data_IF_399818978360
#
_entry.id   IF_399818978360
#
_cell.length_a   1.000
_cell.length_b   1.000
_cell.length_c   1.000
_cell.angle_alpha   90.00
_cell.angle_beta   90.00
_cell.angle_gamma   90.00
#
_symmetry.space_group_name_H-M   'P 1'
#
loop_
_entity.id
_entity.type
_entity.pdbx_description
1 polymer ?
#
# COMPACT_ATOMS: atom_id res chain seq x y z
N UNK A 1 60.41 20.88 -33.74
CA UNK A 1 59.66 19.65 -34.96
C UNK A 1 58.48 19.74 -33.73
N UNK A 2 57.45 20.11 -34.13
CA UNK A 2 56.11 19.94 -32.96
C UNK A 2 54.98 18.63 -33.92
N UNK A 3 55.39 17.83 -32.75
CA UNK A 3 54.25 16.83 -33.57
C UNK A 3 52.90 16.82 -33.01
N UNK A 4 51.70 17.20 -33.56
CA UNK A 4 50.34 17.16 -33.42
C UNK A 4 49.77 15.79 -33.09
N UNK A 5 49.55 15.61 -32.23
CA UNK A 5 48.19 14.67 -31.52
C UNK A 5 46.89 14.28 -32.56
N UNK A 6 46.74 13.58 -33.26
CA UNK A 6 45.50 13.73 -33.63
C UNK A 6 44.45 13.00 -32.69
N UNK A 7 44.05 13.76 -31.55
CA UNK A 7 42.40 13.47 -31.34
C UNK A 7 41.65 12.62 -32.16
N UNK A 8 41.82 11.18 -32.24
CA UNK A 8 40.54 10.83 -33.20
C UNK A 8 39.00 10.83 -32.31
N UNK A 9 38.21 11.57 -32.26
CA UNK A 9 36.85 11.27 -31.59
C UNK A 9 36.03 10.55 -31.85
N UNK A 10 36.12 9.81 -31.25
CA UNK A 10 34.91 8.28 -31.78
C UNK A 10 33.82 8.90 -31.32
N UNK A 11 32.86 8.54 -32.59
CA UNK A 11 31.51 9.18 -33.14
C UNK A 11 30.37 8.51 -31.92
N UNK A 12 30.34 9.40 -31.01
CA UNK A 12 29.66 8.43 -29.85
C UNK A 12 28.32 7.61 -30.93
N UNK A 13 28.19 6.44 -30.54
CA UNK A 13 27.11 5.72 -30.86
C UNK A 13 25.90 5.70 -30.15
N UNK A 14 25.10 6.43 -30.96
CA UNK A 14 23.22 6.37 -30.21
C UNK A 14 23.11 5.06 -30.13
N UNK A 15 23.33 4.75 -29.21
CA UNK A 15 22.63 3.00 -28.95
C UNK A 15 21.26 3.08 -29.42
N UNK A 16 20.27 2.52 -29.93
CA UNK A 16 18.79 2.76 -29.47
C UNK A 16 18.28 2.64 -28.32
N UNK A 17 17.51 3.64 -27.63
CA UNK A 17 16.71 3.21 -26.55
C UNK A 17 16.36 1.48 -25.85
N UNK A 18 16.67 1.48 -24.92
CA UNK A 18 16.54 0.08 -24.20
C UNK A 18 15.13 0.13 -23.95
N UNK A 19 14.42 -0.63 -24.18
CA UNK A 19 13.09 -1.05 -24.91
C UNK A 19 12.62 -1.56 -23.10
N UNK A 20 11.91 -1.27 -22.53
CA UNK A 20 11.50 -1.86 -21.16
C UNK A 20 9.80 -1.95 -21.36
N UNK A 21 9.38 -3.20 -20.63
CA UNK A 21 8.02 -3.58 -20.14
C UNK A 21 7.96 -3.71 -18.82
N UNK A 22 6.68 -2.70 -18.67
CA UNK A 22 6.41 -2.67 -17.01
C UNK A 22 4.94 -3.68 -16.78
N UNK A 23 4.93 -4.44 -16.36
CA UNK A 23 3.29 -5.55 -16.12
C UNK A 23 2.99 -5.33 -15.01
N UNK A 24 1.57 -4.51 -15.04
CA UNK A 24 1.03 -3.90 -13.61
C UNK A 24 0.74 -2.02 -14.11
N UNK A 25 -0.17 -1.46 -13.70
CA UNK A 25 -0.61 -0.68 -13.63
C UNK A 25 -1.09 0.45 -12.68
N UNK A 26 -0.25 -0.32 -11.96
CA UNK A 26 -0.54 0.50 -10.22
C UNK A 26 0.33 1.37 -10.03
N UNK A 27 0.02 2.17 -8.35
CA UNK A 27 0.90 3.48 -8.49
C UNK A 27 2.32 3.05 -9.13
N UNK A 28 3.27 1.69 -8.62
CA UNK A 28 4.42 1.57 -8.24
C UNK A 28 4.61 1.40 -10.06
N UNK A 29 4.15 0.73 -11.07
CA UNK A 29 4.39 0.25 -12.36
C UNK A 29 4.51 1.89 -13.28
N UNK A 30 3.04 2.68 -12.72
CA UNK A 30 2.97 3.77 -12.90
C UNK A 30 4.08 4.98 -12.85
N UNK A 31 4.74 5.09 -11.28
CA UNK A 31 5.82 5.78 -11.19
C UNK A 31 6.97 5.30 -11.80
N UNK A 32 6.68 4.09 -11.94
CA UNK A 32 8.13 3.28 -12.71
C UNK A 32 8.40 3.70 -14.12
N UNK A 33 7.22 3.52 -14.89
CA UNK A 33 7.09 3.99 -16.54
C UNK A 33 7.65 5.67 -16.24
N UNK A 34 6.94 6.64 -15.49
CA UNK A 34 7.26 7.82 -15.72
C UNK A 34 8.86 8.28 -15.39
N UNK A 35 9.75 7.49 -14.36
CA UNK A 35 10.93 7.13 -14.06
C UNK A 35 11.88 6.92 -15.03
N UNK A 36 11.69 5.47 -15.49
CA UNK A 36 12.30 5.24 -17.09
C UNK A 36 12.46 5.84 -17.90
N UNK A 37 11.27 6.31 -18.42
CA UNK A 37 10.91 7.27 -20.11
C UNK A 37 11.90 8.11 -19.49
N UNK A 38 11.85 8.81 -18.27
CA UNK A 38 12.69 9.91 -18.20
C UNK A 38 14.48 10.05 -18.25
N UNK A 39 14.56 8.42 -17.66
CA UNK A 39 15.87 8.26 -17.73
C UNK A 39 16.25 7.54 -19.22
N UNK A 40 15.46 7.99 -20.21
CA UNK A 40 15.95 7.72 -21.96
C UNK A 40 15.91 6.03 -21.96
N UNK A 41 14.78 5.63 -21.59
CA UNK A 41 14.35 4.14 -21.68
C UNK A 41 12.87 4.60 -22.76
N UNK A 42 12.91 3.91 -23.48
CA UNK A 42 11.35 3.26 -24.09
C UNK A 42 10.76 2.60 -23.20
N UNK A 43 9.99 2.82 -23.18
CA UNK A 43 8.97 2.40 -21.88
C UNK A 43 7.88 1.83 -22.24
N UNK A 44 6.87 0.96 -22.29
CA UNK A 44 5.50 0.49 -22.49
C UNK A 44 5.16 -0.42 -21.14
N UNK A 45 3.95 0.52 -20.87
CA UNK A 45 2.87 -0.18 -19.28
C UNK A 45 1.92 -0.69 -19.75
N UNK A 46 1.75 -1.99 -18.76
CA UNK A 46 0.73 -2.94 -19.45
C UNK A 46 0.11 -2.92 -18.26
N UNK A 47 -1.64 -2.79 -18.26
CA UNK A 47 -2.18 -3.53 -17.40
C UNK A 47 -3.43 -4.14 -17.84
N UNK A 48 -3.90 -5.19 -17.02
CA UNK A 48 -4.84 -6.18 -17.16
C UNK A 48 -6.49 -5.23 -17.17
N UNK A 49 -6.55 -4.38 -16.10
CA UNK A 49 -8.01 -3.57 -16.30
C UNK A 49 -7.93 -3.15 -17.28
N UNK A 50 -9.62 -2.27 -17.02
CA UNK A 50 -9.62 -1.23 -18.40
C UNK A 50 -9.08 -0.28 -17.44
N UNK A 51 -8.49 0.36 -16.79
CA UNK A 51 -7.79 1.36 -16.22
C UNK A 51 -7.06 0.84 -14.81
N UNK A 52 -5.94 2.42 -14.89
CA UNK A 52 -4.51 2.07 -14.08
C UNK A 52 -5.52 2.40 -12.60
N UNK A 53 -4.22 2.19 -11.45
CA UNK A 53 -4.27 2.25 -10.27
C UNK A 53 -4.56 0.86 -9.31
N UNK A 54 -4.74 -0.40 -9.85
CA UNK A 54 -4.59 -1.58 -9.06
C UNK A 54 -5.41 -1.46 -7.78
N UNK A 55 -4.84 -1.46 -6.60
CA UNK A 55 -5.69 -1.46 -5.21
C UNK A 55 -5.48 0.21 -5.00
N UNK A 56 -5.33 1.09 -5.63
CA UNK A 56 -5.49 2.70 -5.29
C UNK A 56 -6.64 3.39 -6.42
N UNK A 57 -6.73 2.22 -7.49
CA UNK A 57 -7.87 2.50 -8.62
C UNK A 57 -9.44 3.36 -7.82
N UNK A 58 -9.63 3.76 -8.81
CA UNK A 58 -11.37 4.18 -8.50
C UNK A 58 -12.34 3.08 -9.25
N UNK A 59 -13.50 3.27 -9.04
CA UNK A 59 -14.74 2.87 -9.57
C UNK A 59 -16.04 3.81 -9.77
N UNK A 60 -16.65 3.35 -10.21
CA UNK A 60 -18.33 4.01 -10.53
C UNK A 60 -18.95 2.71 -9.57
N UNK A 61 -19.36 4.27 -8.52
CA UNK A 61 -20.50 3.78 -7.52
C UNK A 61 -21.82 4.63 -7.48
N UNK A 62 -22.55 4.17 -8.28
CA UNK A 62 -24.48 4.61 -8.34
C UNK A 62 -23.76 6.07 -8.86
N UNK A 63 -22.80 6.40 -10.24
CA UNK A 63 -22.85 7.69 -10.48
C UNK A 63 -21.85 8.46 -9.99
N UNK A 64 -20.94 8.26 -8.80
CA UNK A 64 -20.04 8.57 -8.09
C UNK A 64 -18.44 8.10 -8.20
N UNK A 65 -17.52 8.77 -8.89
CA UNK A 65 -16.00 7.63 -8.50
C UNK A 65 -15.17 8.10 -7.03
N UNK A 66 -15.85 6.62 -6.51
CA UNK A 66 -14.56 6.45 -5.78
C UNK A 66 -13.47 5.63 -5.51
N UNK A 67 -12.51 5.95 -4.81
CA UNK A 67 -11.78 4.89 -4.05
C UNK A 67 -11.89 3.51 -4.23
N UNK A 68 -11.32 2.59 -4.66
CA UNK A 68 -11.70 0.88 -4.19
C UNK A 68 -11.62 0.61 -2.96
N UNK A 69 -10.57 1.01 -2.48
CA UNK A 69 -10.40 0.65 -1.09
C UNK A 69 -9.80 1.99 -0.29
N UNK A 70 -9.90 2.28 1.02
CA UNK A 70 -9.63 3.59 1.49
C UNK A 70 -8.18 3.94 1.74
N UNK A 71 -7.93 5.21 1.12
CA UNK A 71 -6.25 5.58 1.19
C UNK A 71 -6.44 6.85 2.14
N UNK A 72 -5.24 7.22 2.14
CA UNK A 72 -4.05 9.01 2.83
C UNK A 72 -3.26 8.82 2.29
N UNK A 73 -2.91 10.12 2.56
CA UNK A 73 -2.11 10.44 2.63
C UNK A 73 -1.34 11.17 4.22
N UNK A 74 -0.70 10.77 4.63
CA UNK A 74 -0.41 11.56 6.10
C UNK A 74 1.43 12.38 5.89
N UNK A 75 0.98 13.63 6.54
CA UNK A 75 2.03 14.48 6.96
C UNK A 75 3.68 14.49 6.28
N UNK A 76 4.39 13.27 6.59
CA UNK A 76 5.49 12.34 7.04
C UNK A 76 5.45 11.75 5.75
N UNK A 77 4.19 11.40 4.73
CA UNK A 77 4.42 11.09 3.52
C UNK A 77 5.36 11.33 2.40
N UNK A 78 6.86 11.95 2.68
CA UNK A 78 7.64 12.62 2.27
C UNK A 78 7.81 12.24 0.98
N UNK A 79 7.88 10.95 0.27
CA UNK A 79 7.69 10.70 -1.18
C UNK A 79 6.67 10.80 -2.13
N UNK A 80 5.28 10.30 -1.33
CA UNK A 80 4.60 10.71 -2.00
C UNK A 80 4.26 11.97 -2.04
N UNK A 81 4.46 13.10 -1.05
CA UNK A 81 4.08 14.73 -1.20
C UNK A 81 5.32 15.15 -2.10
N UNK A 82 6.29 14.07 -2.56
CA UNK A 82 7.01 14.70 -3.63
C UNK A 82 6.45 14.38 -4.97
N UNK A 83 5.86 13.36 -5.32
CA UNK A 83 5.47 12.84 -6.29
C UNK A 83 4.31 13.90 -6.57
N UNK A 84 3.05 14.46 -5.23
CA UNK A 84 1.90 15.31 -5.61
C UNK A 84 2.71 16.92 -6.04
N UNK A 85 3.56 17.02 -5.52
CA UNK A 85 4.45 18.04 -5.94
C UNK A 85 4.87 18.15 -7.39
N UNK A 86 5.41 17.20 -8.04
CA UNK A 86 6.42 16.94 -9.17
C UNK A 86 4.98 16.83 -10.28
N UNK A 87 3.99 16.54 -9.93
CA UNK A 87 2.93 16.54 -11.14
C UNK A 87 1.67 17.99 -10.59
N UNK A 88 2.28 18.99 -9.98
CA UNK A 88 1.71 19.54 -9.99
C UNK A 88 0.13 19.80 -9.41
N UNK A 89 0.12 18.97 -8.21
CA UNK A 89 -1.20 18.76 -8.04
C UNK A 89 -1.09 19.29 -6.45
N UNK A 90 -0.46 20.11 -5.60
CA UNK A 90 -0.80 20.55 -4.34
C UNK A 90 -1.67 21.65 -4.00
N UNK A 91 -2.31 22.12 -4.84
CA UNK A 91 -3.73 22.66 -4.73
C UNK A 91 -4.35 22.09 -4.80
N UNK A 92 -4.94 20.63 -5.03
CA UNK A 92 -5.66 19.54 -5.16
C UNK A 92 -5.40 18.88 -3.33
N UNK A 93 -4.39 18.80 -3.11
CA UNK A 93 -4.41 18.42 -1.64
C UNK A 93 -4.41 18.86 -0.61
N UNK A 94 -5.53 18.30 0.60
CA UNK A 94 -5.94 18.70 1.23
C UNK A 94 -5.67 18.33 3.22
N UNK A 95 -5.38 19.06 3.82
CA UNK A 95 -5.10 17.61 5.30
C UNK A 95 -6.23 18.16 6.10
N UNK A 96 -6.90 17.08 6.65
CA UNK A 96 -7.92 17.72 7.64
C UNK A 96 -7.55 16.94 9.07
N UNK A 97 -7.91 17.70 10.46
CA UNK A 97 -7.94 17.14 11.70
C UNK A 97 -8.90 15.60 11.84
N UNK A 98 -8.45 14.59 12.07
CA UNK A 98 -9.82 13.40 12.32
C UNK A 98 -9.51 12.91 13.30
N UNK A 99 -11.03 12.27 13.80
CA UNK A 99 -10.77 11.96 15.30
C UNK A 99 -10.74 10.27 15.00
N UNK A 100 -9.89 10.48 15.98
CA UNK A 100 -10.18 8.20 15.85
C UNK A 100 -11.08 7.45 17.08
N UNK A 101 -11.76 6.40 16.98
CA UNK A 101 -12.06 5.75 18.08
C UNK A 101 -11.69 4.49 18.47
N UNK A 102 -11.76 4.27 19.35
CA UNK A 102 -11.72 2.25 19.87
C UNK A 102 -13.09 2.08 20.12
N UNK A 103 -13.58 0.98 20.09
CA UNK A 103 -14.44 0.10 20.24
C UNK A 103 -13.76 -1.03 21.03
N UNK A 104 -15.05 -1.07 22.53
CA UNK A 104 -14.28 -1.94 23.63
C UNK A 104 -15.42 -2.34 24.51
N UNK A 105 -15.91 -3.68 24.71
CA UNK A 105 -16.70 -3.73 25.41
C UNK A 105 -18.07 -3.48 25.16
N UNK A 106 -18.60 -3.25 24.05
CA UNK A 106 -19.96 -2.78 23.49
C UNK A 106 -19.43 -0.89 23.50
N UNK A 107 -18.94 -0.62 24.03
CA UNK A 107 -19.01 1.01 23.96
C UNK A 107 -17.63 1.43 23.12
N UNK A 108 -18.05 2.65 22.42
CA UNK A 108 -16.82 3.68 21.43
C UNK A 108 -16.20 4.77 22.34
N UNK A 109 -14.91 4.56 22.41
CA UNK A 109 -14.36 5.84 23.05
C UNK A 109 -13.49 6.64 22.16
N UNK A 110 -12.94 7.76 22.63
CA UNK A 110 -12.03 8.57 21.71
C UNK A 110 -11.07 8.36 22.29
N UNK A 111 -9.73 8.78 20.99
CA UNK A 111 -8.27 8.34 21.19
C UNK A 111 -7.78 9.29 20.29
N UNK A 112 -7.71 10.40 20.60
CA UNK A 112 -7.14 11.94 19.79
C UNK A 112 -6.58 12.50 20.51
N UNK A 113 -6.36 12.00 21.99
CA UNK A 113 -4.88 12.86 22.73
C UNK A 113 -4.63 12.27 23.57
N UNK A 114 -4.10 13.19 24.10
CA UNK A 114 -3.08 12.96 25.78
C UNK A 114 -3.94 12.50 26.88
N UNK A 115 -5.90 13.24 26.59
CA UNK A 115 -6.09 13.56 27.28
C UNK A 115 -7.37 12.35 27.49
N UNK A 116 -7.58 11.70 25.94
CA UNK A 116 -8.33 10.44 26.06
C UNK A 116 -7.61 9.14 26.33
N UNK A 117 -6.41 9.79 25.85
CA UNK A 117 -5.54 8.54 26.37
C UNK A 117 -5.28 8.09 28.12
N UNK A 118 -5.52 9.37 28.71
CA UNK A 118 -5.33 9.28 30.10
C UNK A 118 -6.56 8.65 30.67
N UNK A 119 -7.77 8.89 30.32
CA UNK A 119 -8.88 8.81 30.71
C UNK A 119 -9.48 7.31 29.85
N UNK A 120 -8.79 6.23 29.21
CA UNK A 120 -9.21 5.27 28.41
C UNK A 120 -9.03 4.40 29.15
N UNK A 121 -10.63 3.59 29.24
CA UNK A 121 -10.67 3.19 30.41
C UNK A 121 -10.49 1.65 30.43
N UNK A 122 -10.33 1.10 28.97
CA UNK A 122 -10.27 -0.22 28.81
C UNK A 122 -8.40 -0.50 29.47
N UNK A 123 -7.85 0.42 29.85
CA UNK A 123 -6.66 0.15 30.76
C UNK A 123 -6.59 0.84 31.74
N UNK A 124 -6.03 0.24 33.02
CA UNK A 124 -5.34 0.85 33.86
C UNK A 124 -4.31 1.70 34.13
N UNK A 125 -4.37 2.89 35.22
CA UNK A 125 -3.24 3.46 34.91
C UNK A 125 -1.99 2.70 34.73
N UNK A 126 -1.76 1.68 35.63
CA UNK A 126 -0.56 1.21 35.03
C UNK A 126 -0.59 0.70 33.57
N UNK A 127 -1.28 -0.06 32.82
CA UNK A 127 -1.54 -0.43 31.69
C UNK A 127 -1.32 0.55 30.55
N UNK A 128 -1.94 1.70 30.81
CA UNK A 128 -1.27 3.07 29.66
C UNK A 128 -0.19 3.70 30.28
N UNK A 129 0.49 3.94 31.50
CA UNK A 129 1.68 3.60 31.73
C UNK A 129 3.03 3.11 31.00
N UNK A 130 2.30 1.65 30.71
CA UNK A 130 3.20 0.41 30.11
C UNK A 130 3.31 0.85 28.77
N UNK A 131 1.59 1.01 28.04
CA UNK A 131 1.64 1.92 27.00
C UNK A 131 2.35 2.67 25.90
N UNK A 132 2.08 3.52 26.94
CA UNK A 132 3.14 4.80 26.73
C UNK A 132 4.81 4.96 26.55
N UNK A 133 4.99 4.01 27.88
CA UNK A 133 6.84 3.54 27.43
C UNK A 133 6.96 2.80 26.54
N UNK A 134 6.28 2.03 26.09
CA UNK A 134 6.34 0.57 25.09
C UNK A 134 6.74 1.61 23.59
N UNK A 135 5.75 2.75 23.55
CA UNK A 135 5.58 3.99 22.37
C UNK A 135 6.38 4.63 22.14
N UNK A 136 7.12 5.18 23.45
CA UNK A 136 8.45 6.04 23.54
C UNK A 136 9.62 4.71 23.11
N UNK A 137 9.77 3.57 23.46
CA UNK A 137 10.58 3.03 23.37
C UNK A 137 11.04 2.30 21.64
N UNK A 138 9.40 1.83 21.00
CA UNK A 138 9.60 1.98 19.52
C UNK A 138 10.10 3.39 18.91
N UNK A 139 9.87 4.35 19.44
CA UNK A 139 10.14 5.33 18.83
C UNK A 139 12.00 5.71 18.58
N UNK A 140 12.40 5.82 19.68
CA UNK A 140 13.63 5.85 20.13
C UNK A 140 14.49 4.56 19.84
N UNK A 141 14.01 3.58 19.27
CA UNK A 141 14.88 2.48 18.59
C UNK A 141 15.33 2.86 17.05
N UNK A 142 16.45 2.80 17.00
CA UNK A 142 16.49 2.95 15.48
C UNK A 142 16.72 1.52 15.03
N UNK A 143 17.50 0.79 15.00
CA UNK A 143 17.94 -0.61 14.58
C UNK A 143 16.74 -1.39 15.22
N UNK A 144 16.22 -2.10 14.06
CA UNK A 144 14.97 -3.30 14.38
C UNK A 144 15.53 -4.47 14.37
N UNK A 145 17.11 -4.96 13.94
CA UNK A 145 17.87 -5.93 13.58
C UNK A 145 16.98 -7.35 14.30
N UNK A 146 17.11 -6.84 15.83
CA UNK A 146 17.04 -7.60 17.13
C UNK A 146 15.75 -8.20 17.08
N UNK A 147 14.93 -7.29 16.27
CA UNK A 147 13.29 -7.75 16.32
C UNK A 147 12.80 -8.73 15.19
N UNK A 148 13.96 -8.37 14.30
CA UNK A 148 13.52 -9.57 13.20
C UNK A 148 13.04 -11.11 13.37
N UNK A 149 13.92 -11.45 14.73
CA UNK A 149 13.62 -12.77 14.62
C UNK A 149 12.84 -12.93 16.44
N UNK A 150 12.01 -12.12 16.69
CA UNK A 150 11.89 -11.56 18.14
C UNK A 150 10.16 -12.44 17.66
N UNK A 151 9.91 -13.02 18.33
CA UNK A 151 8.11 -13.32 18.30
C UNK A 151 7.24 -11.81 19.09
N UNK A 152 6.38 -11.76 17.86
CA UNK A 152 5.33 -10.29 18.62
C UNK A 152 5.03 -10.53 19.67
N UNK A 153 3.74 -11.60 20.18
CA UNK A 153 3.50 -11.58 20.75
C UNK A 153 4.00 -11.53 22.60
N UNK A 154 5.52 -12.24 22.69
CA UNK A 154 6.60 -12.24 23.59
C UNK A 154 7.13 -10.96 23.61
N UNK A 155 7.33 -10.56 23.07
CA UNK A 155 8.11 -9.30 22.50
C UNK A 155 6.31 -8.17 23.62
N UNK A 156 5.40 -8.56 22.96
CA UNK A 156 4.44 -7.29 23.52
C UNK A 156 4.26 -7.83 24.93
N UNK A 157 4.03 -8.73 25.11
CA UNK A 157 4.19 -9.51 26.60
C UNK A 157 4.69 -8.87 27.71
N UNK A 158 5.98 -8.94 27.46
CA UNK A 158 7.34 -8.15 28.22
C UNK A 158 7.46 -6.96 28.46
N UNK A 159 7.08 -6.05 27.49
CA UNK A 159 6.71 -4.69 27.38
C UNK A 159 5.92 -3.71 27.83
N UNK A 160 4.72 -4.47 27.29
CA UNK A 160 3.64 -3.76 27.56
C UNK A 160 2.49 -4.62 28.84
N UNK A 161 2.95 -5.68 29.15
CA UNK A 161 2.24 -6.64 30.39
C UNK A 161 1.26 -7.22 29.84
N UNK A 162 0.79 -7.86 30.41
CA UNK A 162 -0.39 -9.34 29.98
C UNK A 162 -2.19 -8.14 29.93
N UNK A 163 -2.35 -7.07 30.48
CA UNK A 163 -3.55 -6.25 30.30
C UNK A 163 -3.94 -5.59 28.99
N UNK A 164 -2.39 -4.77 29.00
CA UNK A 164 -2.39 -4.34 27.41
C UNK A 164 -2.30 -5.07 25.67
N UNK A 165 -1.68 -6.16 26.71
CA UNK A 165 -1.73 -7.33 25.56
C UNK A 165 -2.99 -7.74 24.90
N UNK A 166 -3.76 -8.38 26.11
CA UNK A 166 -5.02 -8.71 25.79
C UNK A 166 -6.12 -7.98 25.67
N UNK A 167 -6.12 -6.77 25.89
CA UNK A 167 -7.17 -6.24 25.77
C UNK A 167 -7.12 -5.01 24.99
N UNK A 168 -5.96 -4.94 24.09
CA UNK A 168 -5.53 -4.06 22.97
C UNK A 168 -5.08 -4.50 21.80
N UNK A 169 -3.96 -5.04 21.97
CA UNK A 169 -2.94 -5.85 20.92
C UNK A 169 -3.48 -7.28 20.27
N UNK A 170 -3.60 -7.79 20.98
CA UNK A 170 -4.73 -9.19 20.79
C UNK A 170 -5.05 -9.25 19.67
N UNK A 171 -6.74 -8.37 20.51
CA UNK A 171 -7.65 -8.33 19.09
C UNK A 171 -7.11 -7.66 18.11
N UNK A 172 -6.41 -6.41 18.11
CA UNK A 172 -6.12 -5.50 16.86
C UNK A 172 -5.54 -6.55 15.57
N UNK A 173 -4.27 -7.86 16.40
CA UNK A 173 -4.08 -8.49 15.69
C UNK A 173 -4.46 -9.44 15.04
N UNK A 174 -5.58 -10.15 15.65
CA UNK A 174 -6.80 -10.69 15.35
C UNK A 174 -7.40 -10.83 14.05
N UNK A 175 -8.31 -9.58 14.57
CA UNK A 175 -9.02 -8.95 13.67
C UNK A 175 -7.99 -8.56 12.09
N UNK A 176 -6.68 -8.42 12.29
CA UNK A 176 -6.09 -7.72 11.15
C UNK A 176 -5.17 -9.40 10.53
N UNK A 177 -5.03 -10.01 11.25
CA UNK A 177 -4.30 -11.09 10.78
C UNK A 177 -5.41 -12.53 10.65
N UNK A 178 -6.69 -12.43 10.68
CA UNK A 178 -7.62 -13.47 11.41
C UNK A 178 -7.08 -14.85 12.43
N UNK A 179 -6.51 -14.29 13.34
CA UNK A 179 -6.20 -14.82 14.40
C UNK A 179 -4.87 -15.64 14.07
N UNK A 180 -3.89 -15.00 13.10
CA UNK A 180 -2.69 -16.18 12.69
C UNK A 180 -1.13 -14.46 12.53
N UNK A 181 -1.22 -14.82 13.88
CA UNK A 181 -0.27 -13.55 14.06
C UNK A 181 1.00 -13.77 15.13
N UNK A 182 1.07 -15.37 14.89
CA UNK A 182 2.09 -16.03 16.03
C UNK A 182 3.47 -16.26 15.41
N UNK A 183 3.49 -15.93 14.46
CA UNK A 183 5.10 -15.86 13.37
C UNK A 183 5.46 -14.90 13.33
N UNK A 184 4.46 -13.68 12.91
CA UNK A 184 4.88 -12.19 13.23
C UNK A 184 6.01 -12.09 13.82
N UNK A 185 7.07 -10.84 13.55
CA UNK A 185 8.26 -10.42 13.55
C UNK A 185 7.90 -9.39 14.91
N UNK A 186 8.87 -9.39 15.72
CA UNK A 186 8.10 -7.63 16.74
C UNK A 186 8.34 -6.28 15.86
N UNK A 187 8.85 -6.74 14.49
CA UNK A 187 9.57 -5.63 13.91
C UNK A 187 7.76 -4.73 12.79
N UNK A 188 7.28 -6.03 12.64
CA UNK A 188 5.81 -5.19 12.21
C UNK A 188 5.37 -4.20 12.94
N UNK A 189 4.92 -4.50 14.58
CA UNK A 189 4.16 -3.52 15.47
C UNK A 189 5.71 -2.46 15.49
N UNK A 190 6.80 -2.54 15.59
CA UNK A 190 7.48 -1.59 15.50
C UNK A 190 7.45 -0.46 14.49
N UNK A 191 7.46 -1.42 12.79
CA UNK A 191 7.60 -0.16 12.06
C UNK A 191 5.70 0.46 11.92
N UNK A 192 4.46 0.15 12.20
CA UNK A 192 3.49 0.72 12.31
C UNK A 192 3.58 1.76 13.91
N UNK A 193 4.32 1.68 14.61
CA UNK A 193 4.29 2.34 15.73
C UNK A 193 4.61 3.40 15.51
N UNK A 194 6.08 3.08 15.42
CA UNK A 194 7.00 4.63 14.04
C UNK A 194 5.56 5.43 13.66
N UNK A 195 4.98 4.76 12.53
CA UNK A 195 4.26 5.43 11.49
C UNK A 195 3.44 5.95 11.85
N UNK A 196 2.72 5.87 13.08
CA UNK A 196 1.45 6.65 14.23
C UNK A 196 1.82 7.20 14.38
N UNK A 197 3.06 7.40 15.12
CA UNK A 197 3.64 9.50 15.32
C UNK A 197 3.60 9.90 14.60
N UNK A 198 3.92 9.53 13.22
CA UNK A 198 4.27 10.46 12.46
C UNK A 198 3.45 11.18 11.35
N UNK A 199 2.05 10.24 12.21
CA UNK A 199 0.76 11.35 11.53
C UNK A 199 0.17 12.14 12.58
N UNK A 200 0.67 12.61 13.34
CA UNK A 200 0.83 13.26 14.91
C UNK A 200 1.34 14.64 14.50
N UNK A 201 0.70 15.56 13.97
CA UNK A 201 1.34 17.09 14.12
C UNK A 201 2.10 17.26 15.64
N UNK A 202 2.57 18.49 16.03
CA UNK A 202 3.57 18.80 17.25
C UNK A 202 2.61 19.89 17.60
N UNK A 203 0.85 20.15 16.65
CA UNK A 203 0.09 21.37 16.80
C UNK A 203 -1.15 21.09 17.73
N UNK A 204 -1.54 19.91 17.66
CA UNK A 204 -2.57 19.33 17.67
C UNK A 204 -3.05 17.93 18.74
N UNK A 205 -4.56 18.11 19.35
CA UNK A 205 -5.18 16.47 19.47
C UNK A 205 -5.49 16.36 18.52
N UNK A 206 -5.31 14.82 18.10
CA UNK A 206 -5.75 14.24 17.10
C UNK A 206 -4.32 13.89 15.87
N UNK A 207 -4.56 13.19 15.10
CA UNK A 207 -4.53 12.48 13.78
C UNK A 207 -4.58 13.61 12.68
N UNK A 208 -3.61 14.05 11.67
CA UNK A 208 -4.02 14.80 10.74
C UNK A 208 -3.98 13.85 9.21
N UNK A 209 -5.03 13.84 8.54
CA UNK A 209 -4.67 12.90 7.32
C UNK A 209 -5.09 13.87 6.02
N UNK A 210 -4.27 13.67 4.76
CA UNK A 210 -4.60 14.49 3.63
C UNK A 210 -4.90 13.33 2.53
N UNK A 211 -5.97 13.96 1.47
CA UNK A 211 -7.04 13.30 0.40
C UNK A 211 -6.22 14.43 -0.98
N UNK A 212 -6.26 13.72 -1.83
CA UNK A 212 -6.46 14.94 -3.06
C UNK A 212 -8.03 14.90 -3.07
N UNK A 213 -8.41 15.91 -3.95
CA UNK A 213 -9.65 16.02 -4.65
C UNK A 213 -9.82 15.40 -5.92
N UNK A 214 -10.54 14.30 -5.49
CA UNK A 214 -10.72 12.78 -6.32
C UNK A 214 -10.48 12.02 -6.34
N UNK A 215 -9.72 11.81 -4.84
CA UNK A 215 -8.84 10.63 -4.55
C UNK A 215 -7.52 9.78 -5.25
N UNK A 216 -6.88 9.00 -4.78
CA UNK A 216 -5.83 8.42 -4.86
C UNK A 216 -5.77 8.05 -6.54
N UNK A 217 -7.36 7.80 -7.29
CA UNK A 217 -7.10 8.07 -8.87
C UNK A 217 -6.47 9.04 -9.45
N UNK A 218 -6.84 10.42 -8.91
CA UNK A 218 -6.24 11.84 -9.35
C UNK A 218 -4.89 11.67 -9.33
N UNK A 219 -3.94 11.22 -8.95
CA UNK A 219 -2.70 11.07 -8.57
C UNK A 219 -2.04 9.95 -9.38
N UNK A 220 -2.54 9.07 -9.81
CA UNK A 220 -3.08 7.68 -10.69
C UNK A 220 -2.41 8.54 -12.50
N UNK A 221 -3.95 9.35 -12.33
CA UNK A 221 -3.98 9.41 -13.83
C UNK A 221 -3.39 10.70 -14.28
N UNK A 222 -2.48 11.49 -13.13
CA UNK A 222 -1.41 12.38 -13.50
C UNK A 222 -0.35 12.02 -13.66
N UNK A 223 -0.36 10.96 -13.24
CA UNK A 223 1.34 10.40 -13.22
C UNK A 223 1.42 9.52 -14.45
N UNK A 224 -0.43 9.04 -15.25
CA UNK A 224 0.01 8.15 -16.22
C UNK A 224 -0.25 9.60 -17.50
N UNK A 225 -0.99 10.45 -17.74
CA UNK A 225 -1.11 11.41 -18.86
C UNK A 225 0.48 11.92 -18.56
N UNK A 226 1.48 12.00 -17.48
CA UNK A 226 2.72 12.86 -17.44
C UNK A 226 3.57 11.71 -18.06
N UNK A 227 3.62 10.59 -17.98
CA UNK A 227 4.49 9.45 -18.61
C UNK A 227 3.86 9.24 -20.56
N UNK A 228 2.65 9.63 -20.41
CA UNK A 228 2.44 8.92 -22.21
C UNK A 228 2.89 10.53 -22.71
N UNK A 229 2.80 12.13 -22.10
CA UNK A 229 3.53 13.23 -22.66
C UNK A 229 4.88 12.88 -22.65
N UNK A 230 5.40 12.12 -21.97
CA UNK A 230 6.61 11.92 -22.32
C UNK A 230 7.37 10.36 -23.00
N UNK A 231 5.97 10.08 -23.74
CA UNK A 231 6.36 8.73 -24.85
C UNK A 231 6.10 7.66 -24.43
N UNK A 232 5.55 7.37 -22.99
CA UNK A 232 5.42 5.96 -22.38
C UNK A 232 4.23 5.52 -23.36
N UNK A 233 4.10 4.04 -23.74
CA UNK A 233 3.20 3.55 -24.43
C UNK A 233 2.36 2.97 -23.28
N UNK A 234 0.99 3.44 -22.64
CA UNK A 234 0.21 3.24 -21.74
C UNK A 234 -0.84 1.85 -22.53
N UNK A 235 -0.89 1.22 -21.84
CA UNK A 235 -2.06 -0.04 -22.51
C UNK A 235 -3.03 -0.61 -21.31
N UNK A 236 -4.06 -0.04 -20.90
CA UNK A 236 -5.22 -0.78 -20.28
C UNK A 236 -5.64 -2.04 -21.21
N UNK A 237 -6.59 -2.67 -20.55
CA UNK A 237 -6.82 -3.90 -20.74
C UNK A 237 -6.19 -4.72 -21.86
N UNK A 238 -4.81 -4.96 -21.45
CA UNK A 238 -3.64 -5.30 -22.06
C UNK A 238 -3.39 -6.46 -20.83
N UNK A 239 -3.74 -7.48 -21.04
CA UNK A 239 -3.67 -8.43 -19.94
C UNK A 239 -2.33 -9.55 -20.36
N UNK A 240 -1.24 -9.52 -19.48
CA UNK A 240 -0.28 -10.45 -19.68
C UNK A 240 -0.47 -11.68 -19.42
N UNK A 241 -0.58 -12.47 -20.53
CA UNK A 241 -0.71 -14.10 -20.93
C UNK A 241 0.65 -15.04 -20.00
N UNK A 242 1.90 -14.34 -20.40
CA UNK A 242 3.12 -14.83 -20.08
C UNK A 242 3.89 -14.13 -20.52
N UNK A 243 5.57 -14.73 -20.32
CA UNK A 243 6.43 -14.71 -20.84
C UNK A 243 7.31 -15.44 -22.01
N UNK A 244 7.93 -13.85 -22.49
CA UNK A 244 8.79 -14.51 -24.06
C UNK A 244 9.78 -14.80 -23.44
N UNK A 245 9.89 -16.28 -23.57
CA UNK A 245 11.32 -16.64 -23.75
C UNK A 245 12.78 -16.99 -24.57
N UNK A 246 14.03 -16.63 -24.21
CA UNK A 246 15.54 -16.68 -25.32
C UNK A 246 15.88 -17.62 -24.35
N UNK A 247 15.84 -18.47 -24.49
CA UNK A 247 16.73 -19.48 -23.70
C UNK A 247 16.10 -20.10 -22.28
N UNK A 248 16.93 -18.99 -21.47
CA UNK A 248 16.61 -18.81 -19.39
C UNK A 248 16.10 -17.86 -19.70
N UNK A 249 16.42 -16.63 -20.69
CA UNK A 249 16.68 -14.81 -19.91
C UNK A 249 14.65 -15.17 -20.53
N UNK A 250 14.36 -14.14 -19.92
CA UNK A 250 13.06 -13.03 -20.10
C UNK A 250 13.39 -12.20 -21.32
N UNK A 251 12.56 -12.31 -22.77
CA UNK A 251 13.10 -11.63 -23.67
C UNK A 251 11.73 -10.72 -24.52
N UNK A 252 10.68 -11.20 -23.04
CA UNK A 252 9.25 -10.07 -23.67
C UNK A 252 8.06 -10.80 -23.16
N UNK A 253 7.02 -10.11 -23.46
CA UNK A 253 5.57 -10.64 -22.81
C UNK A 253 5.13 -11.36 -23.93
N UNK A 254 4.02 -12.04 -23.81
CA UNK A 254 2.57 -12.18 -24.33
C UNK A 254 1.50 -11.66 -24.09
N UNK A 255 0.85 -11.07 -25.15
CA UNK A 255 -0.35 -10.27 -24.87
C UNK A 255 -1.78 -10.67 -26.01
N UNK A 256 -2.46 -10.91 -25.68
CA UNK A 256 -3.83 -11.55 -26.95
C UNK A 256 -2.97 -12.67 -27.60
N UNK A 257 -2.49 -13.39 -27.22
CA UNK A 257 -1.53 -14.42 -27.84
C UNK A 257 0.18 -13.83 -28.83
N UNK A 258 -0.10 -12.87 -28.93
CA UNK A 258 0.83 -11.81 -29.40
C UNK A 258 2.54 -12.16 -28.67
N UNK A 259 3.51 -12.41 -28.98
CA UNK A 259 4.83 -12.24 -28.42
C UNK A 259 4.94 -10.06 -28.88
N UNK A 260 5.48 -9.76 -27.50
CA UNK A 260 6.20 -8.36 -27.39
C UNK A 260 7.36 -8.61 -27.04
N UNK A 261 8.47 -7.93 -27.60
CA UNK A 261 9.72 -8.15 -27.05
C UNK A 261 10.10 -6.41 -26.76
N UNK A 262 10.92 -6.98 -25.45
CA UNK A 262 11.57 -6.05 -24.30
C UNK A 262 13.14 -6.21 -23.90
N UNK A 263 14.00 -5.54 -24.06
CA UNK A 263 15.43 -5.73 -23.58
C UNK A 263 15.25 -6.17 -21.70
N UNK A 264 14.11 -5.57 -21.51
CA UNK A 264 14.21 -5.96 -20.04
C UNK A 264 12.28 -5.88 -19.63
N UNK A 265 11.87 -6.82 -18.50
CA UNK A 265 10.79 -6.55 -18.40
C UNK A 265 10.43 -6.67 -16.89
N UNK A 266 9.61 -5.43 -16.52
CA UNK A 266 9.36 -5.37 -14.72
C UNK A 266 7.97 -5.67 -14.59
N UNK A 267 8.15 -7.00 -13.48
CA UNK A 267 6.77 -7.20 -12.71
C UNK A 267 6.45 -6.07 -12.03
N UNK A 268 5.46 -5.72 -11.54
CA UNK A 268 5.08 -4.97 -10.52
C UNK A 268 3.66 -5.32 -10.26
N UNK A 269 4.05 -7.11 -10.10
CA UNK A 269 2.88 -8.18 -9.37
C UNK A 269 3.35 -9.05 -8.15
N UNK A 270 2.54 -9.05 -7.61
CA UNK A 270 3.03 -10.37 -6.28
C UNK A 270 3.45 -11.48 -6.66
N UNK A 271 4.44 -11.61 -6.30
CA UNK A 271 5.18 -13.05 -6.44
C UNK A 271 4.26 -14.01 -7.04
N UNK A 272 3.15 -14.68 -5.96
CA UNK A 272 2.09 -15.37 -6.28
C UNK A 272 1.71 -15.20 -7.61
N UNK A 273 1.29 -13.90 -8.04
CA UNK A 273 0.88 -13.52 -9.29
C UNK A 273 1.82 -13.72 -10.48
N UNK A 274 3.24 -13.39 -10.48
CA UNK A 274 4.21 -13.68 -11.29
C UNK A 274 4.52 -14.92 -11.46
N UNK A 275 4.24 -15.55 -10.74
CA UNK A 275 4.86 -17.09 -10.42
C UNK A 275 3.76 -17.90 -11.80
N UNK A 276 2.64 -17.51 -11.82
CA UNK A 276 1.34 -18.12 -12.99
C UNK A 276 2.20 -17.39 -14.35
N UNK A 277 2.73 -16.54 -14.71
CA UNK A 277 3.39 -16.21 -15.93
C UNK A 277 4.55 -17.06 -16.15
N UNK A 278 5.90 -17.58 -15.06
CA UNK A 278 7.04 -17.83 -15.39
C UNK A 278 6.68 -19.77 -15.88
N UNK A 279 7.37 -19.64 -17.03
CA UNK A 279 7.58 -21.46 -17.29
C UNK A 279 7.33 -22.31 -16.38
N UNK A 280 6.94 -23.24 -16.30
CA UNK A 280 6.93 -24.54 -15.25
C UNK A 280 8.69 -24.18 -14.53
N UNK A 281 9.86 -24.89 -15.34
CA UNK A 281 11.39 -24.62 -14.92
C UNK A 281 11.97 -23.37 -14.51
N UNK A 282 11.00 -22.27 -14.89
CA UNK A 282 11.31 -21.27 -14.11
C UNK A 282 10.36 -21.03 -13.10
N UNK A 283 9.78 -21.41 -12.66
CA UNK A 283 8.47 -21.11 -11.36
C UNK A 283 8.92 -21.33 -9.59
N UNK A 284 9.57 -22.41 -9.95
CA UNK A 284 10.79 -23.31 -8.69
C UNK A 284 11.79 -22.29 -8.23
N UNK A 285 12.22 -21.07 -9.36
CA UNK A 285 13.52 -20.09 -8.92
C UNK A 285 12.51 -18.53 -7.46
N UNK A 286 10.95 -18.72 -7.22
CA UNK A 286 10.46 -18.07 -6.96
C UNK A 286 10.33 -18.78 -5.55
N UNK A 287 10.20 -20.21 -5.33
CA UNK A 287 10.02 -21.25 -4.05
C UNK A 287 11.03 -20.71 -3.06
N UNK A 288 12.33 -19.96 -3.17
CA UNK A 288 13.12 -19.85 -2.16
C UNK A 288 12.61 -18.72 -1.38
N UNK A 289 11.36 -17.64 -2.09
CA UNK A 289 11.06 -16.53 -1.53
C UNK A 289 9.11 -16.84 -1.09
N UNK A 290 9.10 -17.60 -0.05
CA UNK A 290 7.51 -18.08 0.16
C UNK A 290 7.09 -17.03 1.23
N UNK A 291 5.60 -16.10 0.04
CA UNK A 291 5.06 -15.02 0.45
C UNK A 291 3.67 -15.78 0.97
N UNK A 292 3.04 -15.26 2.04
CA UNK A 292 1.63 -15.53 2.51
C UNK A 292 1.29 -13.92 2.25
N UNK A 293 0.19 -14.12 1.60
CA UNK A 293 -0.94 -12.68 1.48
C UNK A 293 -2.21 -12.93 2.56
N UNK A 294 -2.52 -11.83 2.96
CA UNK A 294 -3.59 -11.51 2.91
C UNK A 294 -4.39 -10.80 2.25
N UNK A 295 -5.89 -11.19 1.38
CA UNK A 295 -6.72 -10.48 0.76
C UNK A 295 -7.72 -10.02 1.77
N UNK A 296 -8.24 -8.76 1.13
CA UNK A 296 -9.16 -7.94 1.94
C UNK A 296 -10.99 -8.07 1.28
N UNK A 297 -11.81 -8.02 1.84
CA UNK A 297 -13.18 -8.10 1.49
C UNK A 297 -13.57 -6.70 2.20
N UNK A 298 -13.53 -5.81 1.65
CA UNK A 298 -14.20 -4.79 1.77
C UNK A 298 -15.72 -3.81 1.94
N UNK A 299 -16.54 -4.02 2.41
CA UNK A 299 -18.23 -3.54 1.78
C UNK A 299 -17.81 -1.94 2.23
N UNK A 300 -18.23 -1.32 1.31
CA UNK A 300 -18.53 0.06 1.47
C UNK A 300 -20.04 0.82 0.96
N UNK A 301 -20.07 1.59 2.27
CA UNK A 301 -21.69 1.76 2.71
C UNK A 301 -21.31 3.28 2.07
N UNK A 302 -22.78 3.72 1.04
CA UNK A 302 -23.35 4.89 0.81
C UNK A 302 -24.04 5.35 1.65
N UNK A 303 -24.35 6.51 2.33
CA UNK A 303 -24.88 6.34 3.57
C UNK A 303 -25.54 8.02 3.48
N UNK A 304 -26.54 8.07 4.06
CA UNK A 304 -27.43 9.57 4.45
C UNK A 304 -26.80 10.37 5.45
N UNK A 305 -25.83 9.58 6.47
CA UNK A 305 -25.21 10.32 7.81
C UNK A 305 -23.80 9.77 7.76
N UNK A 306 -23.29 10.50 8.81
CA UNK A 306 -21.99 9.59 9.09
C UNK A 306 -22.60 8.63 10.46
N UNK A 307 -21.74 7.38 10.36
CA UNK A 307 -21.78 6.12 11.43
C UNK A 307 -20.82 6.69 12.41
N UNK A 308 -20.15 7.58 12.56
CA UNK A 308 -19.83 7.82 13.92
C UNK A 308 -18.99 9.00 13.81
N UNK A 309 -18.04 9.75 15.04
CA UNK A 309 -17.80 10.86 14.64
C UNK A 309 -16.31 10.88 14.77
N UNK A 310 -15.84 9.76 14.00
CA UNK A 310 -14.18 9.39 14.06
C UNK A 310 -14.05 8.76 12.23
N UNK A 311 -12.95 9.38 12.03
CA UNK A 311 -12.15 8.87 10.62
C UNK A 311 -12.33 7.15 10.43
N UNK A 312 -11.66 7.04 11.56
CA UNK A 312 -11.65 5.11 12.11
C UNK A 312 -11.88 4.84 13.25
N UNK A 313 -11.93 3.61 13.29
CA UNK A 313 -12.47 2.79 14.80
C UNK A 313 -12.15 1.73 14.57
N UNK A 314 -11.06 1.71 15.99
CA UNK A 314 -10.15 0.27 16.35
C UNK A 314 -11.09 -0.54 16.80
N UNK A 315 -11.32 -1.61 16.74
CA UNK A 315 -12.10 -2.37 17.34
C UNK A 315 -11.13 -3.94 18.01
N UNK A 316 -11.49 -3.83 19.43
CA UNK A 316 -11.04 -4.50 20.70
C UNK A 316 -11.88 -5.35 21.08
N UNK A 317 -13.23 -5.54 20.21
CA UNK A 317 -14.07 -6.79 20.71
C UNK A 317 -13.97 -7.73 19.18
N UNK A 318 -13.99 -9.12 19.48
CA UNK A 318 -14.59 -10.02 18.61
C UNK A 318 -15.14 -9.75 17.35
N UNK A 319 -14.71 -9.71 16.08
CA UNK A 319 -15.46 -8.96 15.40
C UNK A 319 -15.02 -9.50 14.02
N UNK A 320 -15.92 -9.99 13.22
CA UNK A 320 -15.57 -10.59 11.53
C UNK A 320 -15.35 -9.13 10.77
N UNK A 321 -15.20 -8.16 11.46
CA UNK A 321 -14.65 -6.86 10.50
C UNK A 321 -13.36 -6.61 11.40
N UNK A 322 -12.29 -5.93 10.70
CA UNK A 322 -11.11 -5.17 11.20
C UNK A 322 -11.44 -3.94 11.41
N UNK A 323 -12.21 -3.06 11.17
CA UNK A 323 -12.25 -1.38 11.35
C UNK A 323 -13.37 -1.05 10.59
N UNK A 324 -13.92 0.22 11.24
CA UNK A 324 -15.16 0.89 10.21
C UNK A 324 -13.91 2.21 9.93
N UNK A 325 -14.25 2.88 8.70
CA UNK A 325 -13.26 3.85 7.79
C UNK A 325 -14.16 4.78 7.12
N UNK A 326 -14.68 5.73 7.82
CA UNK A 326 -15.50 6.84 7.19
C UNK A 326 -14.53 7.64 6.22
N UNK A 327 -14.63 7.83 5.32
CA UNK A 327 -12.95 8.57 4.34
C UNK A 327 -14.10 10.11 4.45
N UNK A 328 -15.05 10.29 4.12
CA UNK A 328 -15.78 11.40 4.17
C UNK A 328 -15.42 12.55 5.05
N UNK A 329 -14.86 12.38 6.32
CA UNK A 329 -14.02 12.95 7.43
C UNK A 329 -12.82 13.39 7.01
N UNK A 330 -12.28 13.20 5.66
CA UNK A 330 -11.47 13.48 5.28
C UNK A 330 -11.54 14.37 3.39
N UNK A 331 -12.52 13.22 2.51
CA UNK A 331 -12.85 13.85 1.69
C UNK A 331 -13.92 14.33 1.42
N UNK A 332 -14.14 14.61 2.74
CA UNK A 332 -15.75 15.60 2.22
C UNK A 332 -16.63 14.98 1.86
N UNK A 333 -17.52 15.22 1.14
CA UNK A 333 -18.88 14.80 0.73
C UNK A 333 -19.25 15.93 -0.91
N UNK A 334 -18.63 16.81 -0.95
CA UNK A 334 -19.01 17.32 -1.90
C UNK A 334 -19.36 16.17 -3.47
N UNK A 335 -18.15 15.46 -3.80
CA UNK A 335 -17.96 14.53 -5.24
C UNK A 335 -18.99 13.29 -4.78
N UNK A 336 -20.08 12.83 -3.75
CA UNK A 336 -20.84 12.28 -3.88
C UNK A 336 -22.22 12.92 -3.08
N UNK A 337 -22.73 14.10 -4.02
CA UNK A 337 -23.78 14.63 -3.45
C UNK A 337 -24.52 14.62 -1.96
N UNK A 338 -23.65 14.84 -1.12
CA UNK A 338 -23.43 14.75 0.17
C UNK A 338 -23.87 13.94 0.99
N UNK A 339 -23.49 12.94 0.20
CA UNK A 339 -23.97 11.35 1.01
C UNK A 339 -22.51 10.87 1.63
N UNK A 340 -22.37 10.14 2.95
CA UNK A 340 -21.03 9.87 3.21
C UNK A 340 -20.68 8.42 2.86
N UNK A 341 -19.43 8.21 2.70
CA UNK A 341 -19.00 6.67 2.43
C UNK A 341 -18.09 6.18 3.59
N UNK A 342 -18.49 5.01 4.24
CA UNK A 342 -18.04 4.25 5.42
C UNK A 342 -17.27 2.80 4.34
N UNK A 343 -16.27 2.32 4.89
CA UNK A 343 -15.49 1.32 4.67
C UNK A 343 -15.53 0.12 5.51
N UNK A 344 -16.15 -0.82 5.46
CA UNK A 344 -15.83 -1.93 6.04
C UNK A 344 -15.10 -3.22 5.84
N UNK A 345 -13.61 -2.84 6.31
CA UNK A 345 -12.83 -4.31 5.82
C UNK A 345 -12.76 -5.26 7.12
N UNK A 346 -12.51 -6.39 6.07
CA UNK A 346 -11.97 -7.70 6.52
C UNK A 346 -10.89 -8.03 5.60
N UNK A 347 -9.70 -8.08 6.33
CA UNK A 347 -8.49 -9.05 6.30
C UNK A 347 -8.84 -10.58 6.29
N UNK A 348 -8.47 -11.18 5.18
CA UNK A 348 -8.12 -12.50 5.62
C UNK A 348 -7.88 -13.28 4.23
N UNK A 349 -7.51 -14.18 4.17
CA UNK A 349 -7.11 -15.00 3.65
C UNK A 349 -8.57 -15.20 2.07
N UNK A 350 -7.18 -15.73 0.86
CA UNK A 350 -8.42 -15.66 -0.12
C UNK A 350 -9.31 -16.80 -0.25
N UNK A 351 -9.04 -18.08 0.61
CA UNK A 351 -9.15 -19.40 0.51
C UNK A 351 -10.61 -19.10 1.23
N UNK A 352 -10.39 -18.20 2.87
CA UNK A 352 -11.19 -18.05 3.68
C UNK A 352 -13.37 -18.23 3.48
N UNK A 353 -13.65 -18.67 4.11
CA UNK A 353 -15.28 -18.74 4.08
C UNK A 353 -15.53 -16.82 3.70
N UNK A 354 -15.68 -16.25 4.33
CA UNK A 354 -15.54 -14.54 4.25
C UNK A 354 -15.11 -14.00 2.92
N UNK A 355 -13.97 -14.51 2.64
CA UNK A 355 -13.54 -14.10 1.45
C UNK A 355 -14.38 -14.58 0.05
N UNK A 356 -14.88 -15.96 0.23
CA UNK A 356 -15.28 -16.89 -0.77
C UNK A 356 -16.97 -16.47 -0.79
N UNK A 357 -17.54 -15.51 0.35
CA UNK A 357 -19.37 -15.44 0.54
C UNK A 357 -19.44 -14.40 -0.60
N UNK A 358 -20.59 -14.57 -0.96
CA UNK A 358 -21.48 -13.18 -1.79
C UNK A 358 -21.30 -12.23 -1.11
N UNK A 359 -21.71 -11.47 -2.18
CA UNK A 359 -22.25 -9.53 -1.81
C UNK A 359 -22.91 -9.27 -0.57
N UNK A 360 -24.33 -10.15 -0.88
CA UNK A 360 -25.51 -10.56 -0.06
C UNK A 360 -25.26 -10.90 1.94
N UNK A 361 -24.80 -11.72 1.51
CA UNK A 361 -23.89 -12.55 2.96
C UNK A 361 -23.28 -11.50 3.49
N UNK A 362 -21.94 -10.90 2.86
CA UNK A 362 -21.25 -9.49 3.43
C UNK A 362 -22.06 -8.34 4.06
N UNK A 363 -22.82 -8.21 3.18
CA UNK A 363 -23.65 -7.31 3.42
C UNK A 363 -24.45 -7.37 4.80
N UNK A 364 -24.93 -8.24 4.83
CA UNK A 364 -25.81 -8.68 6.18
C UNK A 364 -24.90 -8.58 7.43
N UNK A 365 -24.13 -9.97 7.00
CA UNK A 365 -22.90 -9.73 7.90
C UNK A 365 -22.38 -8.89 8.71
N UNK A 366 -21.69 -7.85 7.88
CA UNK A 366 -21.05 -6.74 8.20
C UNK A 366 -21.87 -5.35 8.63
N UNK A 367 -23.10 -5.22 8.05
CA UNK A 367 -23.95 -4.42 8.47
C UNK A 367 -24.72 -4.70 9.86
N UNK A 368 -24.79 -6.37 10.41
CA UNK A 368 -25.07 -6.80 11.77
C UNK A 368 -24.00 -6.45 12.69
N UNK A 369 -22.62 -6.27 12.30
CA UNK A 369 -21.81 -5.70 13.53
C UNK A 369 -21.96 -4.23 13.63
N UNK A 370 -22.33 -3.73 12.15
CA UNK A 370 -22.15 -1.97 12.38
C UNK A 370 -23.32 -1.70 13.46
N UNK A 371 -24.54 -2.80 13.09
CA UNK A 371 -25.99 -2.14 14.37
C UNK A 371 -25.36 -2.34 15.52
N UNK A 372 -24.65 -3.18 15.82
CA UNK A 372 -24.28 -3.69 17.35
C UNK A 372 -23.41 -2.31 17.88
N UNK A 373 -22.24 -1.84 17.06
CA UNK A 373 -21.22 -0.79 17.69
C UNK A 373 -21.94 0.83 17.68
N UNK A 374 -23.07 0.52 16.62
CA UNK A 374 -23.91 2.08 16.13
C UNK A 374 -25.10 1.80 16.71
N UNK A 375 -25.83 1.88 17.43
CA UNK A 375 -27.41 1.50 17.97
C UNK A 375 -27.98 1.93 16.98
N UNK A 376 -28.29 3.65 16.73
CA UNK A 376 -28.64 4.00 15.90
C UNK A 376 -28.62 4.01 14.38
N UNK A 377 -27.68 3.39 14.00
CA UNK A 377 -27.79 2.70 12.57
C UNK A 377 -29.05 1.51 12.07
N UNK A 378 -29.60 2.41 11.09
CA UNK A 378 -30.49 1.53 10.76
C UNK A 378 -30.56 1.31 8.81
N UNK A 379 -31.22 0.25 8.12
CA UNK A 379 -31.20 0.14 7.03
C UNK A 379 -31.59 1.39 6.19
N UNK A 380 -32.41 2.15 6.37
CA UNK A 380 -33.06 3.51 5.77
C UNK A 380 -32.01 4.59 5.92
N UNK A 381 -30.36 4.05 6.67
CA UNK A 381 -29.40 5.29 6.51
C UNK A 381 -28.48 4.49 5.21
N UNK A 382 -28.94 3.47 4.48
CA UNK A 382 -28.00 3.37 3.19
C UNK A 382 -28.70 2.89 2.50
N UNK A 383 -27.97 3.88 1.47
CA UNK A 383 -28.79 4.56 -0.39
C UNK A 383 -28.10 3.93 -1.07
N UNK A 384 -27.20 2.91 -0.82
CA UNK A 384 -26.38 2.03 -1.51
C UNK A 384 -24.79 1.02 -1.11
N UNK A 385 -24.73 0.15 -1.50
CA UNK A 385 -23.46 -0.39 -0.99
C UNK A 385 -23.03 -1.42 -2.11
N UNK A 386 -22.01 -1.50 -2.02
CA UNK A 386 -20.73 -2.54 -3.12
C UNK A 386 -19.63 -3.41 -1.97
N UNK A 387 -19.69 -4.78 -2.55
CA UNK A 387 -18.40 -4.99 -2.12
C UNK A 387 -17.34 -5.34 -2.54
N UNK A 388 -15.84 -4.57 -2.65
CA UNK A 388 -14.81 -5.07 -3.12
C UNK A 388 -13.88 -6.13 -2.41
N UNK A 389 -13.31 -6.80 -3.18
CA UNK A 389 -12.64 -7.91 -2.96
C UNK A 389 -10.99 -7.91 -3.85
N UNK A 390 -9.57 -7.62 -3.02
CA UNK A 390 -8.68 -8.19 -3.54
C UNK A 390 -7.74 -9.17 -3.00
N UNK A 391 -7.52 -10.39 -3.40
CA UNK A 391 -6.83 -11.26 -2.80
C UNK A 391 -5.47 -11.52 -2.36
N UNK A 392 -4.49 -10.50 -2.91
CA UNK A 392 -3.03 -9.94 -2.50
C UNK A 392 -2.66 -9.13 -1.92
N UNK A 393 -3.43 -8.41 -1.01
CA UNK A 393 -2.92 -6.96 -0.61
C UNK A 393 -2.06 -6.67 0.69
N UNK A 394 -1.78 -7.66 1.69
CA UNK A 394 -1.15 -7.54 2.70
C UNK A 394 -0.10 -8.86 3.09
N UNK A 395 1.27 -8.41 2.61
CA UNK A 395 2.21 -10.21 2.86
C UNK A 395 2.29 -9.94 4.28
N UNK A 396 2.44 -11.24 4.94
CA UNK A 396 2.33 -11.27 6.03
C UNK A 396 3.96 -12.00 6.08
N UNK A 397 4.75 -11.23 6.93
CA UNK A 397 6.03 -11.35 6.85
C UNK A 397 6.16 -12.36 8.05
N UNK A 398 6.62 -13.76 7.68
CA UNK A 398 7.10 -14.54 9.42
C UNK A 398 8.73 -13.97 9.62
N UNK A 399 9.23 -14.48 11.12
CA UNK A 399 10.04 -14.45 11.34
C UNK A 399 11.83 -14.73 10.59
N UNK A 400 12.46 -14.03 10.63
CA UNK A 400 13.70 -14.04 9.71
C UNK A 400 12.96 -13.85 8.26
N UNK A 401 12.11 -13.08 7.96
CA UNK A 401 11.90 -12.79 6.25
C UNK A 401 12.87 -12.08 5.59
N UNK A 402 13.15 -11.48 6.71
CA UNK A 402 14.49 -10.23 5.64
C UNK A 402 15.08 -11.21 4.65
N UNK A 403 15.97 -12.13 4.81
CA UNK A 403 16.52 -12.63 3.81
C UNK A 403 16.18 -13.52 2.88
N UNK A 404 14.45 -13.78 3.17
CA UNK A 404 13.87 -14.48 2.31
C UNK A 404 12.55 -13.77 1.10
N UNK A 405 12.51 -12.49 1.13
CA UNK A 405 12.07 -11.11 0.45
C UNK A 405 12.76 -11.47 -1.12
N UNK A 406 11.87 -11.71 -1.85
CA UNK A 406 12.17 -11.96 -3.42
C UNK A 406 13.04 -10.66 -3.39
N UNK A 407 14.45 -10.82 -4.32
CA UNK A 407 15.32 -9.85 -4.75
C UNK A 407 14.99 -8.99 -5.79
N UNK A 408 14.73 -7.58 -6.56
CA UNK A 408 14.22 -7.11 -7.29
C UNK A 408 14.75 -7.80 -8.52
N UNK A 409 15.90 -8.37 -8.86
CA UNK A 409 16.77 -9.06 -9.50
C UNK A 409 16.53 -10.67 -9.27
N UNK A 410 15.70 -11.26 -9.47
CA UNK A 410 15.43 -12.64 -8.96
C UNK A 410 16.35 -13.87 -9.91
N UNK A 411 17.44 -13.73 -10.62
CA UNK A 411 18.11 -14.49 -10.88
C UNK A 411 18.11 -14.97 -12.53
N UNK A 412 16.87 -14.53 -12.90
CA UNK A 412 16.49 -14.43 -14.46
C UNK A 412 16.70 -13.24 -15.15
N UNK A 413 17.50 -13.94 -16.22
CA UNK A 413 18.27 -12.40 -17.04
C UNK A 413 16.61 -12.21 -17.96
N UNK A 414 16.85 -10.72 -18.24
CA UNK A 414 15.64 -10.23 -18.83
C UNK A 414 14.64 -9.68 -17.91
N UNK A 415 14.85 -10.08 -16.55
CA UNK A 415 13.66 -10.20 -15.34
C UNK A 415 14.02 -8.90 -14.48
N UNK A 416 12.66 -8.36 -13.58
CA UNK A 416 12.83 -7.48 -13.08
C UNK A 416 11.56 -7.43 -12.14
N UNK A 417 11.71 -7.97 -10.70
CA UNK A 417 10.47 -7.81 -10.19
C UNK A 417 10.31 -6.48 -8.93
N UNK A 418 9.38 -6.24 -8.94
CA UNK A 418 8.83 -4.96 -8.03
C UNK A 418 7.63 -5.04 -7.20
N UNK A 419 7.38 -5.83 -5.81
CA UNK A 419 6.88 -6.51 -5.48
C UNK A 419 6.23 -5.43 -3.76
N UNK A 420 5.49 -5.31 -3.27
CA UNK A 420 4.80 -4.83 -2.23
C UNK A 420 5.69 -5.28 -0.90
N UNK A 421 5.68 -6.45 -1.06
CA UNK A 421 6.38 -7.30 -0.07
C UNK A 421 8.20 -7.22 0.02
N UNK A 422 8.50 -6.33 -0.96
CA UNK A 422 10.13 -5.49 -0.80
C UNK A 422 10.08 -4.46 -0.19
N UNK A 423 8.72 -4.06 0.40
CA UNK A 423 8.51 -2.61 1.09
C UNK A 423 9.26 -3.01 2.65
N UNK A 424 9.02 -4.12 3.23
CA UNK A 424 9.60 -4.91 4.37
C UNK A 424 10.97 -3.98 4.84
N UNK A 425 11.09 -3.43 6.12
CA UNK A 425 10.08 -3.76 7.28
C UNK A 425 9.42 -2.52 7.36
N UNK A 426 8.57 -1.45 6.53
CA UNK A 426 8.20 -0.62 6.49
C UNK A 426 6.63 -1.21 6.07
N UNK A 427 5.86 -0.30 6.61
CA UNK A 427 4.62 -0.77 6.19
C UNK A 427 4.22 -0.12 4.87
N UNK A 428 3.19 -1.11 4.24
CA UNK A 428 3.02 -0.97 3.03
C UNK A 428 1.61 0.04 2.63
N UNK A 429 2.08 1.14 2.22
CA UNK A 429 1.52 2.32 1.93
C UNK A 429 2.03 3.14 0.82
N UNK A 430 1.14 4.27 0.21
CA UNK A 430 1.65 4.48 -1.18
C UNK A 430 3.36 5.82 -1.01
N UNK A 431 3.33 5.91 0.54
CA UNK A 431 4.98 6.70 0.25
C UNK A 431 5.99 5.29 0.10
N UNK A 432 5.95 4.39 0.90
CA UNK A 432 6.48 3.17 0.82
C UNK A 432 6.65 2.26 -0.53
N UNK A 433 5.76 2.35 -1.70
CA UNK A 433 5.75 2.46 -2.67
C UNK A 433 6.11 2.85 -3.73
N UNK A 434 5.84 4.39 -3.84
CA UNK A 434 6.77 5.31 -4.23
C UNK A 434 8.28 5.35 -3.83
N UNK A 435 8.43 5.15 -3.11
CA UNK A 435 10.14 4.95 -2.47
C UNK A 435 10.91 3.68 -3.33
N UNK A 436 9.92 2.47 -3.46
CA UNK A 436 10.49 1.49 -3.77
C UNK A 436 10.45 1.52 -5.42
N UNK A 437 9.23 2.34 -6.07
CA UNK A 437 9.61 3.06 -7.61
C UNK A 437 11.09 3.16 -7.88
N UNK A 438 11.53 4.24 -7.00
CA UNK A 438 12.53 5.06 -7.11
C UNK A 438 13.87 4.01 -6.55
N UNK A 439 14.05 3.23 -5.81
CA UNK A 439 14.94 2.21 -5.57
C UNK A 439 15.44 1.47 -6.90
N UNK A 440 14.31 0.76 -7.31
CA UNK A 440 13.87 0.07 -8.92
C UNK A 440 14.55 0.61 -9.90
N UNK A 441 13.96 1.73 -9.62
CA UNK A 441 14.77 2.92 -10.91
C UNK A 441 16.21 3.55 -10.80
N UNK A 442 16.73 3.44 -9.71
CA UNK A 442 17.54 3.66 -9.54
C UNK A 442 18.69 2.54 -10.08
N UNK A 443 18.20 1.10 -10.11
CA UNK A 443 19.06 -0.05 -10.08
C UNK A 443 18.95 -0.62 -11.40
N UNK A 444 17.65 -0.01 -12.31
CA UNK A 444 17.55 -0.38 -13.52
C UNK A 444 18.55 0.58 -14.22
N UNK A 445 18.74 1.58 -13.67
CA UNK A 445 19.51 3.14 -14.82
C UNK A 445 21.03 2.14 -14.53
N UNK A 446 21.57 1.75 -13.56
CA UNK A 446 22.70 1.30 -13.42
C UNK A 446 22.89 0.02 -14.14
N UNK A 447 21.83 -1.01 -14.28
CA UNK A 447 21.89 -2.38 -14.72
C UNK A 447 22.10 -1.83 -16.20
N UNK A 448 21.30 -0.86 -16.64
CA UNK A 448 21.07 -0.90 -17.87
C UNK A 448 21.93 0.18 -18.92
N UNK A 449 22.66 0.90 -17.54
CA UNK A 449 23.78 1.59 -18.44
C UNK A 449 22.77 3.41 -18.69
N UNK A 450 21.44 3.58 -18.81
CA UNK A 450 20.67 4.63 -18.91
C UNK A 450 21.27 6.12 -18.50
N UNK A 451 21.16 7.23 -19.47
CA UNK A 451 22.24 8.44 -19.61
C UNK A 451 20.82 9.47 -18.39
N UNK A 452 19.83 9.11 -18.56
CA UNK A 452 19.11 9.95 -18.16
C UNK A 452 19.05 10.12 -16.06
N UNK A 453 19.19 11.59 -16.05
CA UNK A 453 19.69 12.06 -14.72
C UNK A 453 18.22 11.32 -13.43
N UNK A 454 18.28 10.63 -12.93
CA UNK A 454 17.44 10.52 -11.56
C UNK A 454 16.78 11.54 -10.90
N UNK A 455 15.02 11.60 -11.15
CA UNK A 455 14.76 12.59 -10.45
C UNK A 455 15.60 13.05 -8.79
N UNK A 456 15.74 14.37 -8.62
CA UNK A 456 16.72 14.70 -7.68
C UNK A 456 15.66 14.40 -6.50
N UNK A 457 16.38 13.28 -5.66
CA UNK A 457 15.81 13.71 -4.48
C UNK A 457 15.07 14.03 -3.31
N UNK A 458 13.84 13.82 -3.52
CA UNK A 458 13.58 15.31 -2.59
C UNK A 458 14.26 15.46 -1.23
N UNK A 459 14.82 16.90 -1.24
CA UNK A 459 15.66 17.27 -0.06
C UNK A 459 14.88 17.03 1.05
N UNK A 460 15.52 16.30 2.42
CA UNK A 460 14.86 16.49 3.51
C UNK A 460 15.06 17.81 3.83
N UNK A 461 13.50 18.12 4.10
CA UNK A 461 13.71 19.41 4.71
C UNK A 461 14.39 19.43 5.95
N UNK A 462 15.23 20.47 6.49
CA UNK A 462 15.55 20.15 7.82
C UNK A 462 14.85 20.30 8.91
N UNK A 463 15.04 19.50 9.74
CA UNK A 463 14.60 19.34 11.01
C UNK A 463 13.59 20.12 11.80
#
# INVERSE_FOLDING_TARGET
>A
MSAARNGIAVPGRSAAPRRIGIVGGGILGTVLALRLQRAGAQVTLLERGPTLGGLAGAFDFGGHRVDRFYHVIVPSDERMLGLVDELGLQDELSFSPVGVGFFSGGEMYPFNGLGDFARFPVLSPLGRARLAWFVAQCQLRKDYSALEDMELERWLRRHCGKQVYERVWRPLLDSRFDSEHDELPATYLWARTNRMRSARTSQGSGETMGCLRGGHERLIEAAAARAAELGVDVRTSAGVEGLVMDHDAVAGVVIDGQAERFDLTIATLQPPALRRLLPFRLSGLLDAYPERYLGVVCLILKLRRSLTPYYSVNICDETPITTIVETSHVVGTDHTDGLRLAYVPKYCEASSETFQADDETIYERFTGIVRKMVPDFTGDDVVDWTVQRAPLVEPVHARGHAPRTAPIWPGIDGLGLASASQVYPRLLNGDSVVRLAEQVTGETIERLGLSGVPAAPVLAAAA
#
